data_IF_848285607287
#
_entry.id   IF_848285607287
#
_cell.length_a   1.000
_cell.length_b   1.000
_cell.length_c   1.000
_cell.angle_alpha   90.00
_cell.angle_beta   90.00
_cell.angle_gamma   90.00
#
_symmetry.space_group_name_H-M   'P 1'
#
loop_
_entity.id
_entity.type
_entity.pdbx_description
1 polymer ?
#
# COMPACT_ATOMS: atom_id res chain seq x y z
N UNK A 1 3.71 16.25 9.01
CA UNK A 1 4.78 16.10 9.38
C UNK A 1 4.99 17.50 10.12
N UNK A 2 4.84 18.16 11.70
CA UNK A 2 5.57 19.62 11.40
C UNK A 2 6.68 20.58 10.73
N UNK A 3 7.26 19.49 10.99
CA UNK A 3 8.44 20.55 10.86
C UNK A 3 8.99 20.96 9.10
N UNK A 4 8.66 19.67 8.47
CA UNK A 4 8.84 19.58 7.29
C UNK A 4 7.31 20.23 6.50
N UNK A 5 6.44 19.95 7.00
CA UNK A 5 5.35 20.84 6.09
C UNK A 5 5.73 22.29 6.64
N UNK A 6 6.05 23.05 7.27
CA UNK A 6 6.10 24.33 8.01
C UNK A 6 7.06 24.88 6.85
N UNK A 7 8.31 23.91 6.35
CA UNK A 7 9.41 24.31 5.80
C UNK A 7 9.01 24.12 4.22
N UNK A 8 7.93 23.22 3.88
CA UNK A 8 7.25 23.39 2.79
C UNK A 8 6.49 24.34 2.57
N UNK A 9 5.58 24.90 3.26
CA UNK A 9 4.48 25.90 3.33
C UNK A 9 5.98 27.63 3.05
N UNK A 10 6.89 27.32 4.06
CA UNK A 10 7.72 28.53 3.60
C UNK A 10 8.71 28.93 1.87
N UNK A 11 8.29 27.44 1.59
CA UNK A 11 9.02 27.41 0.10
C UNK A 11 8.05 27.72 -1.21
N UNK A 12 6.19 27.54 -0.68
CA UNK A 12 5.07 28.01 -1.54
C UNK A 12 4.21 26.23 -1.89
N UNK A 13 4.52 25.50 -1.09
CA UNK A 13 3.99 23.93 -0.77
C UNK A 13 3.08 23.67 -0.04
N UNK A 14 1.63 24.65 0.39
CA UNK A 14 1.24 25.13 1.56
C UNK A 14 0.32 23.27 1.69
N UNK A 15 0.28 22.59 1.12
CA UNK A 15 -0.21 21.07 0.98
C UNK A 15 0.86 19.85 0.37
N UNK A 16 1.78 20.07 1.52
CA UNK A 16 2.97 18.97 0.86
C UNK A 16 2.79 17.53 1.40
N UNK A 17 2.16 17.14 0.27
CA UNK A 17 2.15 15.37 0.99
C UNK A 17 3.45 14.63 0.89
N UNK A 18 3.23 13.81 2.50
CA UNK A 18 4.76 12.80 2.60
C UNK A 18 3.52 11.72 2.70
N UNK A 19 4.85 10.72 2.21
CA UNK A 19 4.08 9.10 2.84
C UNK A 19 5.70 8.90 3.38
N UNK A 20 5.39 7.40 4.25
CA UNK A 20 6.48 6.83 5.12
C UNK A 20 6.67 5.32 3.87
N UNK A 21 7.66 5.30 3.56
CA UNK A 21 8.39 3.64 3.22
C UNK A 21 8.56 2.77 4.29
N UNK A 22 7.30 2.06 5.26
CA UNK A 22 6.88 1.21 6.09
C UNK A 22 7.34 -0.30 5.57
N UNK A 23 7.97 -0.80 5.60
CA UNK A 23 8.37 -1.65 4.89
C UNK A 23 7.42 -2.93 5.86
N UNK A 24 6.12 -3.25 5.90
CA UNK A 24 5.30 -4.06 7.10
C UNK A 24 4.39 -4.16 6.19
N UNK A 25 3.76 -5.63 6.60
CA UNK A 25 2.32 -5.73 5.88
C UNK A 25 1.37 -5.72 7.30
N UNK A 26 2.18 -5.24 8.38
CA UNK A 26 1.57 -4.99 9.42
C UNK A 26 0.69 -3.38 10.06
N UNK A 27 -0.54 -3.74 10.22
CA UNK A 27 -1.27 -1.96 9.89
C UNK A 27 -0.88 -1.64 11.34
N UNK A 28 -0.90 -2.39 12.79
CA UNK A 28 0.05 -1.76 13.44
C UNK A 28 1.21 -1.10 13.65
N UNK A 29 2.46 -2.03 12.71
CA UNK A 29 3.75 -1.09 12.81
C UNK A 29 3.33 -0.11 11.76
N UNK A 30 2.74 0.24 10.76
CA UNK A 30 2.54 1.04 9.63
C UNK A 30 1.79 2.38 9.93
N UNK A 31 0.92 1.87 10.85
CA UNK A 31 0.26 3.16 11.24
C UNK A 31 -0.07 4.45 12.62
N UNK A 32 1.07 4.10 13.44
CA UNK A 32 1.97 5.13 14.03
C UNK A 32 2.69 6.16 13.62
N UNK A 33 3.14 5.68 11.83
CA UNK A 33 4.06 6.75 11.05
C UNK A 33 2.71 7.79 10.79
N UNK A 34 1.83 7.59 10.66
CA UNK A 34 0.49 8.36 10.27
C UNK A 34 -0.03 9.13 11.72
N UNK A 35 -0.30 8.47 12.63
CA UNK A 35 -1.00 8.78 13.97
C UNK A 35 0.36 9.52 14.82
N UNK A 36 1.44 9.11 15.22
CA UNK A 36 1.88 9.49 16.04
C UNK A 36 3.18 10.27 15.56
N UNK A 37 3.53 9.88 14.18
CA UNK A 37 4.82 10.57 13.13
C UNK A 37 4.08 11.81 12.23
N UNK A 38 2.28 11.81 11.85
CA UNK A 38 1.92 12.72 11.75
C UNK A 38 1.97 12.78 10.31
N UNK A 39 3.01 12.05 9.91
CA UNK A 39 2.99 11.68 7.88
C UNK A 39 1.13 11.57 7.09
N UNK A 40 1.34 12.16 6.19
CA UNK A 40 -0.13 12.17 5.49
C UNK A 40 -0.45 10.46 5.13
N UNK A 41 0.68 9.48 4.82
CA UNK A 41 0.32 8.86 4.52
C UNK A 41 1.51 7.49 4.92
N UNK A 42 1.35 6.27 4.29
CA UNK A 42 2.39 5.50 4.26
C UNK A 42 2.16 4.51 3.08
N UNK A 43 3.27 4.27 2.36
CA UNK A 43 3.39 2.75 1.26
C UNK A 43 2.11 1.68 1.28
N UNK A 44 1.26 1.45 1.19
CA UNK A 44 0.14 0.24 1.88
C UNK A 44 1.05 -1.13 1.68
N UNK A 45 1.58 -1.74 2.07
CA UNK A 45 1.96 -2.84 2.08
C UNK A 45 1.42 -3.59 2.74
N UNK A 46 0.43 -3.34 3.35
CA UNK A 46 -0.42 -4.29 4.07
C UNK A 46 -1.50 -4.93 2.39
N UNK A 47 -2.18 -3.39 2.40
CA UNK A 47 -2.77 -4.02 0.86
C UNK A 47 -1.81 -4.82 -0.46
N UNK A 48 -0.74 -4.12 -0.10
CA UNK A 48 0.09 -4.74 -1.97
C UNK A 48 0.44 -6.17 -1.58
N UNK A 49 0.40 -7.23 -0.52
CA UNK A 49 0.39 -8.18 0.53
C UNK A 49 -0.70 -8.98 0.17
N UNK A 50 -1.73 -7.69 0.28
CA UNK A 50 -3.09 -8.78 0.53
C UNK A 50 -3.45 -9.19 -1.12
N UNK A 51 -3.67 -7.93 -2.12
CA UNK A 51 -3.35 -8.16 -3.25
C UNK A 51 -2.68 -9.36 -3.81
N UNK A 52 -1.77 -9.38 -4.06
CA UNK A 52 -0.82 -9.94 -4.45
C UNK A 52 -1.35 -11.68 -4.24
N UNK A 53 -1.67 -12.02 -2.17
CA UNK A 53 -2.19 -13.34 -2.49
C UNK A 53 -3.29 -13.20 -2.69
N UNK A 54 -4.26 -12.37 -2.81
CA UNK A 54 -5.93 -12.89 -3.67
C UNK A 54 -5.76 -12.88 -5.18
N UNK A 55 -4.89 -11.90 -5.57
CA UNK A 55 -4.96 -11.87 -7.75
C UNK A 55 -3.78 -13.29 -8.37
N UNK A 56 -2.54 -13.33 -7.12
CA UNK A 56 -1.44 -14.51 -7.95
C UNK A 56 -1.66 -15.88 -7.37
N UNK A 57 -1.67 -16.08 -5.36
CA UNK A 57 -1.77 -16.85 -5.13
C UNK A 57 -2.82 -17.59 -4.30
N UNK A 58 -3.45 -17.47 -4.80
CA UNK A 58 -5.19 -18.13 -5.01
C UNK A 58 -5.59 -17.44 -3.39
N UNK A 59 -5.19 -16.87 -2.29
CA UNK A 59 -5.89 -16.59 -0.89
C UNK A 59 -7.11 -16.03 -1.02
N UNK A 60 -8.07 -16.06 0.14
CA UNK A 60 -9.48 -16.24 -0.21
C UNK A 60 -9.34 -14.55 0.01
N UNK A 61 -10.65 -13.49 -0.40
CA UNK A 61 -11.02 -12.55 -0.02
C UNK A 61 -10.71 -11.86 1.47
N UNK A 62 -10.78 -12.39 2.17
CA UNK A 62 -10.69 -12.24 3.47
C UNK A 62 -9.92 -11.63 3.53
N UNK A 63 -8.17 -11.84 3.38
CA UNK A 63 -7.37 -11.19 3.30
C UNK A 63 -7.60 -9.38 3.50
N UNK A 64 -7.69 -9.25 1.74
CA UNK A 64 -8.54 -7.80 1.90
C UNK A 64 -9.17 -7.28 2.62
N UNK A 65 -10.15 -8.55 2.86
CA UNK A 65 -11.44 -7.73 4.05
C UNK A 65 -10.46 -7.53 5.33
N UNK A 66 -9.48 -8.15 5.66
CA UNK A 66 -9.25 -7.47 6.91
C UNK A 66 -7.86 -6.34 6.97
N UNK A 67 -7.04 -6.54 6.05
CA UNK A 67 -6.95 -5.12 5.63
C UNK A 67 -7.71 -3.83 5.94
N UNK A 68 -9.11 -3.75 5.44
CA UNK A 68 -9.80 -2.89 5.17
C UNK A 68 -10.41 -2.77 6.43
N UNK A 69 -10.68 -3.64 7.50
CA UNK A 69 -11.02 -3.72 8.67
C UNK A 69 -10.20 -3.05 9.41
N UNK A 70 -8.88 -3.16 9.49
CA UNK A 70 -8.24 -1.89 9.89
C UNK A 70 -7.25 -0.57 9.60
N UNK A 71 -8.48 0.23 8.69
CA UNK A 71 -8.22 1.14 7.96
C UNK A 71 -8.16 2.65 9.64
N UNK A 72 -9.40 2.03 10.42
CA UNK A 72 -9.97 3.18 11.27
C UNK A 72 -7.88 2.92 12.31
N UNK A 73 -7.35 2.37 11.99
CA UNK A 73 -5.82 3.06 12.54
C UNK A 73 -4.75 3.67 11.88
N UNK A 74 -5.08 4.33 10.78
CA UNK A 74 -5.07 5.68 10.26
C UNK A 74 -5.35 6.83 9.92
N UNK A 75 -6.47 6.64 11.13
CA UNK A 75 -7.43 8.16 11.31
C UNK A 75 -6.61 9.18 12.49
N UNK A 76 -6.71 10.01 12.46
CA UNK A 76 -6.47 11.11 12.59
C UNK A 76 -7.03 12.12 12.39
N UNK A 77 -6.88 13.64 13.33
CA UNK A 77 -7.57 14.44 12.89
C UNK A 77 -7.35 15.27 11.56
N UNK A 78 -6.25 14.84 10.83
CA UNK A 78 -5.96 15.03 9.68
C UNK A 78 -5.51 13.98 8.51
N UNK A 79 -5.37 13.17 8.70
CA UNK A 79 -5.39 11.97 7.42
C UNK A 79 -5.94 10.67 8.25
N UNK A 80 -6.19 9.53 7.04
CA UNK A 80 -6.92 8.65 7.24
C UNK A 80 -6.20 7.42 6.07
N UNK A 81 -7.42 6.29 6.65
CA UNK A 81 -6.45 5.19 5.38
C UNK A 81 -7.37 5.57 3.71
N UNK A 82 -7.47 6.69 3.32
CA UNK A 82 -8.07 7.05 1.91
C UNK A 82 -6.54 7.93 1.74
N UNK A 83 -5.66 8.28 2.60
CA UNK A 83 -4.52 8.85 2.31
C UNK A 83 -3.42 7.59 1.42
N UNK A 84 -3.38 6.50 1.68
CA UNK A 84 -2.49 5.59 1.90
C UNK A 84 -2.17 5.43 0.66
N UNK A 85 -0.67 4.94 0.28
CA UNK A 85 -0.33 5.35 -0.95
C UNK A 85 -0.48 3.12 -1.27
N UNK A 86 -1.57 3.03 -2.01
CA UNK A 86 -1.68 1.85 -2.59
C UNK A 86 -1.05 1.12 -3.86
N UNK A 87 -0.15 0.24 -4.09
CA UNK A 87 0.34 -0.12 -5.14
C UNK A 87 0.30 -1.86 -4.89
N UNK A 88 1.13 -2.24 -6.39
CA UNK A 88 1.15 -3.79 -6.37
C UNK A 88 2.36 -4.38 -6.42
N UNK A 89 3.44 -3.49 -6.59
CA UNK A 89 4.80 -3.58 -6.33
C UNK A 89 5.16 -2.21 -7.17
N UNK A 90 7.11 -2.27 -6.01
CA UNK A 90 7.65 -1.17 -6.55
C UNK A 90 9.20 -1.79 -7.45
N UNK A 91 10.42 -1.00 -6.88
CA UNK A 91 11.89 -1.52 -7.20
C UNK A 91 12.56 -2.19 -6.27
N UNK A 92 12.36 -2.32 -5.42
CA UNK A 92 12.87 -3.25 -3.84
C UNK A 92 12.21 -4.31 -4.14
N UNK A 93 11.21 -4.77 -4.42
CA UNK A 93 10.36 -6.08 -4.30
C UNK A 93 10.21 -6.77 -5.37
N UNK A 94 10.06 -5.77 -6.37
CA UNK A 94 9.87 -5.87 -7.74
C UNK A 94 8.51 -5.77 -8.42
N UNK A 95 7.75 -5.92 -9.17
CA UNK A 95 6.59 -5.71 -9.83
C UNK A 95 5.51 -6.58 -10.12
N UNK A 96 4.58 -6.27 -10.46
CA UNK A 96 3.06 -7.51 -10.23
C UNK A 96 3.39 -8.02 -11.04
N UNK A 97 4.04 -7.91 -12.90
CA UNK A 97 4.15 -9.21 -13.49
C UNK A 97 5.15 -10.39 -13.29
N UNK A 98 6.30 -10.21 -12.80
CA UNK A 98 7.47 -10.96 -11.72
C UNK A 98 7.07 -11.71 -11.30
N UNK A 99 6.10 -10.90 -10.21
CA UNK A 99 4.91 -11.55 -8.71
C UNK A 99 4.55 -12.89 -9.73
N UNK A 100 3.81 -12.85 -10.53
CA UNK A 100 2.53 -13.55 -11.13
C UNK A 100 3.47 -14.27 -11.82
N UNK A 101 4.67 -14.73 -12.78
CA UNK A 101 5.22 -15.64 -13.21
C UNK A 101 5.98 -16.47 -12.09
N UNK A 102 6.64 -15.63 -10.59
CA UNK A 102 6.94 -16.34 -9.79
C UNK A 102 6.00 -17.23 -8.93
N UNK A 103 5.02 -16.73 -8.62
CA UNK A 103 3.76 -17.48 -8.22
C UNK A 103 3.24 -18.35 -8.81
N UNK A 104 3.20 -18.43 -10.37
CA UNK A 104 2.44 -19.44 -11.42
C UNK A 104 3.46 -19.77 -12.41
N UNK A 105 4.55 -20.23 -12.12
CA UNK A 105 5.29 -20.71 -13.26
C UNK A 105 4.82 -21.89 -14.39
N UNK A 106 3.55 -22.37 -13.87
CA UNK A 106 3.08 -23.14 -15.30
C UNK A 106 2.38 -22.56 -15.98
N UNK A 107 1.45 -21.12 -15.55
CA UNK A 107 0.49 -20.56 -16.29
C UNK A 107 1.20 -19.96 -17.91
N UNK A 108 0.00 -20.23 -18.75
CA UNK A 108 0.34 -19.60 -20.20
C UNK A 108 0.35 -18.17 -19.49
N UNK A 109 0.98 -16.98 -20.76
CA UNK A 109 0.61 -15.99 -21.07
C UNK A 109 -1.06 -15.19 -20.69
N UNK A 110 -1.79 -15.93 -21.26
CA UNK A 110 -3.55 -15.64 -21.19
C UNK A 110 -3.71 -15.67 -19.70
N UNK A 111 -3.42 -16.70 -19.03
CA UNK A 111 -3.76 -16.54 -17.70
C UNK A 111 -3.08 -15.45 -17.06
N UNK A 112 -1.78 -15.48 -17.16
CA UNK A 112 -0.68 -14.62 -16.43
C UNK A 112 -1.47 -12.74 -16.76
N UNK A 113 -2.17 -12.33 -17.91
CA UNK A 113 -2.54 -11.64 -17.90
C UNK A 113 -3.70 -11.44 -17.50
N UNK A 114 -4.60 -12.34 -17.68
CA UNK A 114 -6.35 -12.26 -16.23
C UNK A 114 -5.71 -11.70 -14.99
N UNK A 115 -4.43 -12.60 -14.76
CA UNK A 115 -4.18 -12.12 -13.06
C UNK A 115 -3.51 -10.76 -13.37
N UNK A 116 -2.56 -10.38 -14.06
CA UNK A 116 -3.10 -8.79 -13.91
C UNK A 116 -3.80 -7.73 -13.74
N UNK A 117 -4.64 -8.30 -14.72
CA UNK A 117 -5.76 -7.02 -15.07
C UNK A 117 -7.18 -7.53 -13.44
N UNK A 118 -6.69 -8.46 -12.78
CA UNK A 118 -7.81 -8.89 -11.60
C UNK A 118 -7.30 -7.84 -10.74
N UNK A 119 -5.03 -7.59 -10.40
CA UNK A 119 -4.51 -6.97 -9.86
C UNK A 119 -4.99 -5.27 -9.78
N UNK A 120 -5.22 -5.04 -10.87
CA UNK A 120 -5.21 -3.73 -11.07
C UNK A 120 -7.29 -3.10 -10.95
N UNK A 121 -7.59 -4.31 -10.75
CA UNK A 121 -9.37 -3.55 -10.55
C UNK A 121 -9.50 -3.18 -9.33
#
# INVERSE_FOLDING_TARGET
ATALDAYAAKRGRDDFFMFGEVYSADPAITSPYVTRGRLDSTLDFPFQEAARQFASQGAPADRLASVYGNDYRYTTDKANAYEQVTFLGNHDMGRIGTFLEQDNPQADDAELLKRARLANE
#
